data_IF_053555785887
#
_entry.id   IF_053555785887
#
_cell.length_a   1.000
_cell.length_b   1.000
_cell.length_c   1.000
_cell.angle_alpha   90.00
_cell.angle_beta   90.00
_cell.angle_gamma   90.00
#
_symmetry.space_group_name_H-M   'P 1'
#
loop_
_entity.id
_entity.type
_entity.pdbx_description
1 polymer ?
#
# COMPACT_ATOMS: atom_id res chain seq x y z
N UNK A 1 4.07 8.98 -15.04
CA UNK A 1 2.88 9.10 -14.10
C UNK A 1 3.04 9.39 -12.70
N UNK A 2 2.96 10.10 -12.23
CA UNK A 2 3.49 10.86 -10.69
C UNK A 2 2.81 10.11 -9.42
N UNK A 3 3.62 8.95 -8.67
CA UNK A 3 2.64 8.41 -7.57
C UNK A 3 3.00 9.19 -6.08
N UNK A 4 3.70 10.14 -6.09
CA UNK A 4 4.28 11.02 -4.62
C UNK A 4 3.10 11.15 -4.51
N UNK A 5 1.99 11.71 -5.06
CA UNK A 5 1.00 12.56 -4.31
C UNK A 5 0.56 10.81 -3.01
N UNK A 6 0.48 9.89 -3.73
CA UNK A 6 -0.61 8.33 -2.91
C UNK A 6 0.82 7.91 -1.86
N UNK A 7 1.98 8.06 -2.22
CA UNK A 7 3.37 7.68 -1.22
C UNK A 7 2.99 8.46 0.15
N UNK A 8 2.31 10.01 -0.53
CA UNK A 8 2.20 10.94 0.80
C UNK A 8 1.36 10.33 1.53
N UNK A 9 0.30 10.26 0.77
CA UNK A 9 -1.27 9.21 1.62
C UNK A 9 -0.82 8.26 2.22
N UNK A 10 -0.24 7.76 1.76
CA UNK A 10 0.21 6.71 2.77
C UNK A 10 0.92 6.83 3.75
N UNK A 11 1.88 7.49 4.24
CA UNK A 11 2.72 8.12 5.08
C UNK A 11 1.78 8.77 6.31
N UNK A 12 0.93 9.39 5.49
CA UNK A 12 -0.16 9.87 6.22
C UNK A 12 -1.05 9.46 7.10
N UNK A 13 -1.28 7.98 6.78
CA UNK A 13 -1.77 6.88 7.65
C UNK A 13 -1.44 5.77 8.55
N UNK A 14 0.05 6.33 8.46
CA UNK A 14 1.29 5.14 9.26
C UNK A 14 2.09 4.03 8.28
N UNK A 15 2.24 4.48 7.54
CA UNK A 15 2.64 3.99 6.48
C UNK A 15 4.42 4.74 6.74
N UNK A 16 5.81 4.01 7.27
CA UNK A 16 6.56 5.02 7.38
C UNK A 16 7.79 4.03 7.39
N UNK A 17 8.83 4.12 6.87
CA UNK A 17 10.01 3.58 6.63
C UNK A 17 9.69 2.35 5.72
N UNK A 18 10.01 0.93 6.64
CA UNK A 18 9.81 -0.38 6.27
C UNK A 18 8.76 -0.52 5.05
N UNK A 19 7.62 -0.18 6.27
CA UNK A 19 6.34 -0.11 5.44
C UNK A 19 6.24 0.04 4.50
N UNK A 20 6.52 1.81 4.68
CA UNK A 20 6.56 2.32 3.41
C UNK A 20 7.15 1.63 2.32
N UNK A 21 8.57 1.64 2.43
CA UNK A 21 9.49 1.08 1.37
C UNK A 21 8.56 -0.20 0.84
N UNK A 22 8.16 -1.56 1.29
CA UNK A 22 7.85 -2.26 0.98
C UNK A 22 6.55 -2.23 0.18
N UNK A 23 5.57 -0.84 0.31
CA UNK A 23 4.67 -0.63 0.18
C UNK A 23 4.70 -0.32 -1.48
N UNK A 24 5.98 0.53 -1.76
CA UNK A 24 6.54 1.07 -3.04
C UNK A 24 6.84 0.11 -3.33
N UNK A 25 7.63 -1.09 -3.14
CA UNK A 25 8.28 -2.12 -4.01
C UNK A 25 6.69 -2.68 -4.52
N UNK A 26 5.75 -2.84 -3.77
CA UNK A 26 4.64 -3.81 -4.01
C UNK A 26 3.93 -3.24 -5.02
N UNK A 27 3.59 -2.18 -4.79
CA UNK A 27 2.48 -1.20 -5.94
C UNK A 27 3.18 -0.55 -6.93
N UNK A 28 4.81 -0.65 -6.87
CA UNK A 28 5.25 0.36 -7.95
C UNK A 28 4.83 1.54 -8.71
N UNK A 29 4.17 1.32 -9.66
CA UNK A 29 3.75 2.68 -10.24
C UNK A 29 2.23 2.16 -10.44
N UNK A 30 1.59 1.16 -9.63
CA UNK A 30 0.30 0.93 -10.05
C UNK A 30 -0.77 2.12 -8.68
N UNK A 31 -1.18 2.73 -9.26
CA UNK A 31 -2.12 3.61 -8.56
C UNK A 31 -3.12 3.30 -7.67
N UNK A 32 -3.62 2.04 -8.18
CA UNK A 32 -4.79 1.35 -7.84
C UNK A 32 -4.36 0.40 -6.29
N UNK A 33 -3.16 -0.55 -6.70
CA UNK A 33 -2.23 -0.26 -5.63
C UNK A 33 -2.74 0.58 -4.35
N UNK A 34 -1.68 1.46 -4.51
CA UNK A 34 -1.88 2.41 -3.41
C UNK A 34 -3.24 3.08 -2.99
N UNK A 35 -3.99 3.03 -3.74
CA UNK A 35 -5.59 3.50 -3.17
C UNK A 35 -5.90 2.05 -2.26
N UNK A 36 -5.91 0.76 -2.55
CA UNK A 36 -6.23 -0.08 -2.29
C UNK A 36 -5.42 -0.42 -0.63
N UNK A 37 -4.64 0.15 -0.72
CA UNK A 37 -3.38 0.11 0.51
C UNK A 37 -4.13 1.20 1.80
N UNK A 38 -4.59 2.47 1.36
CA UNK A 38 -4.83 3.47 1.73
C UNK A 38 -6.21 2.92 2.31
N UNK A 39 -7.12 2.88 1.47
CA UNK A 39 -8.56 2.22 2.01
C UNK A 39 -8.32 1.34 2.57
N UNK A 40 -7.80 0.32 2.61
CA UNK A 40 -7.51 -0.97 3.63
C UNK A 40 -6.88 -0.35 5.50
N UNK A 41 -6.50 0.78 5.36
CA UNK A 41 -6.03 1.05 6.48
C UNK A 41 -7.18 2.37 6.69
N UNK A 42 -7.98 3.29 5.90
CA UNK A 42 -8.77 4.39 6.33
C UNK A 42 -9.73 3.46 6.35
N UNK A 43 -10.47 2.64 5.81
CA UNK A 43 -12.10 2.10 5.63
C UNK A 43 -11.97 0.46 6.51
N UNK A 44 -10.88 0.21 6.57
CA UNK A 44 -10.93 -1.05 6.91
C UNK A 44 -10.57 -1.41 8.38
N UNK A 45 -9.61 -0.23 9.00
CA UNK A 45 -8.98 -0.30 10.16
C UNK A 45 -7.65 -0.89 10.09
N UNK A 46 -7.41 -1.75 9.30
CA UNK A 46 -6.22 -2.49 9.30
C UNK A 46 -4.92 -1.36 9.13
N UNK A 47 -3.61 -2.10 10.25
CA UNK A 47 -2.78 -1.63 10.24
C UNK A 47 -1.70 -1.46 9.11
N UNK A 48 -0.84 -0.93 8.62
CA UNK A 48 -0.12 -0.53 7.84
C UNK A 48 0.45 -2.09 7.17
N UNK A 49 0.96 -2.67 8.22
CA UNK A 49 1.69 -4.50 7.40
C UNK A 49 0.72 -4.97 7.65
N UNK A 50 -0.77 -5.51 7.79
CA UNK A 50 -1.83 -5.88 7.92
C UNK A 50 -2.17 -5.46 6.46
N UNK A 51 -2.08 -4.66 5.99
CA UNK A 51 -2.49 -3.77 4.55
C UNK A 51 -1.71 -4.42 3.66
N UNK A 52 -0.35 -4.19 3.70
CA UNK A 52 0.34 -5.18 2.99
C UNK A 52 0.39 -6.33 2.60
N UNK A 53 0.34 -7.25 3.68
CA UNK A 53 0.39 -8.51 4.10
C UNK A 53 -1.07 -9.33 2.93
N UNK A 54 -2.44 -8.29 3.23
CA UNK A 54 -3.24 -8.36 2.32
C UNK A 54 -3.23 -8.24 1.01
N UNK A 55 -2.31 -7.38 0.67
CA UNK A 55 -2.40 -7.28 -1.10
C UNK A 55 -1.70 -8.04 -1.17
N UNK A 56 -0.38 -8.82 -0.82
CA UNK A 56 0.41 -9.60 -1.48
C UNK A 56 -0.47 -10.80 -1.38
N UNK A 57 -1.40 -11.24 -0.56
CA UNK A 57 -1.97 -11.79 -0.33
C UNK A 57 -3.39 -12.41 -1.98
N UNK A 58 -3.77 -10.71 -2.14
CA UNK A 58 -4.66 -10.75 -3.39
C UNK A 58 -3.86 -11.16 -4.34
N UNK A 59 -2.66 -10.33 -4.65
CA UNK A 59 -2.15 -11.01 -5.67
C UNK A 59 -2.14 -12.28 -6.58
N UNK A 60 -2.74 -12.72 -7.73
CA UNK A 60 -2.68 -13.44 -8.13
C UNK A 60 -1.36 -13.81 -8.44
N UNK A 61 -0.26 -14.40 -7.61
CA UNK A 61 0.80 -14.48 -8.27
C UNK A 61 1.18 -15.98 -9.24
N UNK A 62 1.11 -15.38 -10.32
CA UNK A 62 1.52 -16.88 -11.27
C UNK A 62 2.69 -17.15 -11.35
N UNK A 63 2.58 -18.22 -10.68
CA UNK A 63 3.63 -19.48 -10.43
C UNK A 63 4.03 -20.12 -11.83
#
# INVERSE_FOLDING_TARGET
MNVTQHIRQLEAVGFAEETLDRAIALAGANRLAYQMLHHAVTSRGMSPADALRSLESERPECI
#
